data_IF_573548615477
#
_entry.id   IF_573548615477
#
_cell.length_a   1.000
_cell.length_b   1.000
_cell.length_c   1.000
_cell.angle_alpha   90.00
_cell.angle_beta   90.00
_cell.angle_gamma   90.00
#
_symmetry.space_group_name_H-M   'P 1'
#
loop_
_entity.id
_entity.type
_entity.pdbx_description
1 polymer ?
#
# COMPACT_ATOMS: atom_id res chain seq x y z
N UNK A 1 -25.05 -2.81 -18.13
CA UNK A 1 -24.93 -1.37 -17.36
C UNK A 1 -23.52 -1.48 -16.18
N UNK A 2 -23.99 -1.45 -15.22
CA UNK A 2 -23.24 -1.04 -14.02
C UNK A 2 -21.77 -2.64 -13.83
N UNK A 3 -22.71 -3.32 -14.38
CA UNK A 3 -20.98 -4.07 -14.60
C UNK A 3 -20.28 -4.12 -15.56
N UNK A 4 -21.12 -3.43 -16.28
CA UNK A 4 -19.56 -2.85 -17.54
C UNK A 4 -19.10 -1.85 -16.65
N UNK A 5 -19.33 -0.52 -16.23
CA UNK A 5 -18.46 0.56 -15.62
C UNK A 5 -18.09 -0.02 -14.54
N UNK A 6 -18.35 -0.83 -13.86
CA UNK A 6 -17.38 -1.87 -12.30
C UNK A 6 -16.11 -2.00 -12.93
N UNK A 7 -16.25 -2.50 -14.15
CA UNK A 7 -15.25 -3.82 -14.48
C UNK A 7 -14.03 -2.69 -14.85
N UNK A 8 -14.88 -1.65 -16.02
CA UNK A 8 -13.81 -0.48 -15.92
C UNK A 8 -13.03 0.55 -14.73
N UNK A 9 -13.63 0.27 -13.82
CA UNK A 9 -13.20 1.21 -12.98
C UNK A 9 -13.90 2.53 -12.65
N UNK A 10 -14.87 2.59 -13.51
CA UNK A 10 -15.81 3.55 -13.33
C UNK A 10 -16.45 4.04 -11.91
N UNK A 11 -16.19 3.49 -11.25
CA UNK A 11 -17.25 3.39 -10.31
C UNK A 11 -18.14 4.73 -9.59
N UNK A 12 -17.81 5.71 -9.91
CA UNK A 12 -19.00 6.88 -9.67
C UNK A 12 -19.93 6.84 -10.43
N UNK A 13 -19.73 6.47 -11.78
CA UNK A 13 -20.86 6.17 -12.75
C UNK A 13 -21.48 5.34 -12.57
N UNK A 14 -21.15 4.30 -12.31
CA UNK A 14 -21.80 2.95 -12.20
C UNK A 14 -22.69 2.93 -10.34
N UNK A 15 -22.51 3.89 -10.00
CA UNK A 15 -23.52 4.04 -8.48
C UNK A 15 -24.19 5.14 -8.92
N UNK A 16 -24.05 5.87 -9.12
CA UNK A 16 -24.96 7.09 -10.25
C UNK A 16 -26.27 6.30 -10.95
N UNK A 17 -25.55 5.59 -11.79
CA UNK A 17 -26.79 4.83 -12.63
C UNK A 17 -27.46 3.77 -11.71
N UNK A 18 -27.02 3.93 -10.51
CA UNK A 18 -28.03 2.83 -9.44
C UNK A 18 -28.78 3.46 -8.23
N UNK A 19 -27.94 4.85 -8.60
CA UNK A 19 -29.25 5.98 -7.79
C UNK A 19 -30.13 6.24 -8.57
N UNK A 20 -30.37 6.59 -9.78
CA UNK A 20 -30.79 6.77 -10.44
C UNK A 20 -32.37 5.94 -11.42
N UNK A 21 -31.91 4.21 -10.83
CA UNK A 21 -32.74 3.68 -11.18
C UNK A 21 -33.93 3.88 -10.82
N UNK A 22 -35.00 4.23 -11.60
CA UNK A 22 -36.59 4.15 -11.07
C UNK A 22 -37.17 3.01 -10.34
N UNK A 23 -36.12 1.50 -10.44
CA UNK A 23 -36.31 0.18 -9.32
C UNK A 23 -35.63 0.22 -8.47
N UNK A 24 -36.06 -0.50 -7.29
CA UNK A 24 -35.13 -1.06 -6.74
C UNK A 24 -34.36 -2.14 -6.95
N UNK A 25 -32.58 -1.72 -7.04
CA UNK A 25 -31.64 -2.80 -7.67
C UNK A 25 -31.78 -4.26 -7.03
N UNK A 26 -31.36 -5.23 -7.97
CA UNK A 26 -31.28 -6.37 -7.64
C UNK A 26 -30.17 -6.61 -6.84
N UNK A 27 -29.63 -7.65 -5.81
CA UNK A 27 -29.10 -7.53 -4.85
C UNK A 27 -27.24 -8.17 -5.39
N UNK A 28 -27.66 -8.83 -6.67
CA UNK A 28 -26.22 -9.19 -7.58
C UNK A 28 -25.98 -8.02 -8.28
N UNK A 29 -26.62 -6.90 -8.11
CA UNK A 29 -25.80 -5.35 -8.43
C UNK A 29 -24.63 -4.91 -7.66
N UNK A 30 -24.71 -4.96 -6.23
CA UNK A 30 -23.82 -4.86 -5.34
C UNK A 30 -22.75 -5.46 -5.08
N UNK A 31 -23.42 -7.03 -5.15
CA UNK A 31 -22.16 -8.06 -5.45
C UNK A 31 -21.14 -7.70 -6.61
N UNK A 32 -21.49 -7.22 -7.53
CA UNK A 32 -20.65 -6.68 -8.62
C UNK A 32 -19.83 -5.86 -8.20
N UNK A 33 -20.58 -4.79 -7.78
CA UNK A 33 -20.12 -3.52 -7.49
C UNK A 33 -18.83 -3.98 -6.61
N UNK A 34 -18.98 -4.57 -5.24
CA UNK A 34 -18.13 -5.01 -4.58
C UNK A 34 -17.07 -5.84 -4.80
N UNK A 35 -17.06 -6.64 -5.60
CA UNK A 35 -16.00 -7.22 -6.78
C UNK A 35 -14.82 -6.26 -6.85
N UNK A 36 -15.55 -5.59 -7.71
CA UNK A 36 -15.10 -4.24 -8.43
C UNK A 36 -14.10 -3.73 -7.49
N UNK A 37 -14.68 -3.08 -6.42
CA UNK A 37 -14.49 -1.95 -5.33
C UNK A 37 -13.03 -2.79 -4.58
N UNK A 38 -13.06 -4.01 -5.02
CA UNK A 38 -11.83 -5.23 -4.27
C UNK A 38 -10.20 -4.49 -5.28
N UNK A 39 -11.06 -4.99 -7.04
CA UNK A 39 -9.79 -4.38 -7.68
C UNK A 39 -9.38 -2.78 -8.06
N UNK A 40 -10.73 -2.45 -8.15
CA UNK A 40 -10.18 -0.46 -7.55
C UNK A 40 -10.23 0.67 -6.45
N UNK A 41 -9.78 -0.56 -5.55
CA UNK A 41 -9.40 -0.20 -4.01
C UNK A 41 -10.38 1.07 -3.70
N UNK A 42 -11.40 0.99 -4.14
CA UNK A 42 -12.65 2.01 -3.56
C UNK A 42 -13.40 1.68 -2.21
N UNK A 43 -12.93 1.81 -0.82
CA UNK A 43 -13.20 1.51 0.18
C UNK A 43 -14.79 2.05 0.19
N UNK A 44 -14.91 3.42 0.24
CA UNK A 44 -16.09 4.08 0.15
C UNK A 44 -17.52 3.24 -0.54
N UNK A 45 -17.07 2.96 -1.70
CA UNK A 45 -17.82 2.38 -2.70
C UNK A 45 -18.29 1.32 -2.53
N UNK A 46 -17.27 0.84 -1.78
CA UNK A 46 -17.50 -0.95 -0.92
C UNK A 46 -18.49 -1.09 0.57
N UNK A 47 -18.25 -0.08 1.09
CA UNK A 47 -19.24 0.07 2.00
C UNK A 47 -20.56 0.24 2.00
N UNK A 48 -20.67 1.58 0.94
CA UNK A 48 -22.38 1.34 0.13
C UNK A 48 -22.57 0.43 -0.50
N UNK A 49 -21.99 -0.44 -0.92
CA UNK A 49 -22.69 -1.92 -1.94
C UNK A 49 -22.92 -2.67 -0.56
N UNK A 50 -22.02 -2.83 0.11
CA UNK A 50 -22.34 -4.06 1.23
C UNK A 50 -23.48 -3.16 2.03
N UNK A 51 -23.49 -2.19 2.73
CA UNK A 51 -24.97 -1.82 2.97
C UNK A 51 -25.86 -1.87 2.70
N UNK A 52 -26.31 -1.35 1.27
CA UNK A 52 -27.59 -1.90 0.43
C UNK A 52 -27.55 -3.10 0.25
N UNK A 53 -26.51 -4.39 0.40
CA UNK A 53 -26.74 -5.27 -0.40
C UNK A 53 -27.20 -6.20 1.36
N UNK A 54 -26.82 -5.40 2.07
CA UNK A 54 -27.38 -6.42 3.42
C UNK A 54 -28.78 -5.87 4.04
N UNK A 55 -29.05 -4.31 3.33
CA UNK A 55 -29.99 -4.21 3.66
C UNK A 55 -31.48 -4.89 2.82
N UNK A 56 -31.09 -5.51 1.75
CA UNK A 56 -31.64 -6.11 0.89
C UNK A 56 -32.01 -7.66 1.53
N UNK A 57 -30.29 -7.83 1.63
CA UNK A 57 -30.82 -9.52 2.21
C UNK A 57 -29.28 -9.47 3.47
N UNK A 58 -29.96 -9.75 4.53
CA UNK A 58 -29.29 -9.82 5.68
C UNK A 58 -28.31 -10.86 5.79
N UNK A 59 -28.62 -11.58 5.50
CA UNK A 59 -28.33 -13.00 5.67
C UNK A 59 -26.70 -12.93 4.58
N UNK A 60 -26.82 -12.31 3.84
CA UNK A 60 -25.62 -12.42 2.47
C UNK A 60 -24.45 -12.34 3.21
N UNK A 61 -23.59 -13.83 3.26
CA UNK A 61 -22.09 -13.69 3.68
C UNK A 61 -21.13 -13.42 2.88
N UNK A 62 -21.50 -13.52 1.62
CA UNK A 62 -21.01 -12.61 0.41
C UNK A 62 -20.80 -11.17 0.71
N UNK A 63 -21.77 -10.65 1.26
CA UNK A 63 -21.63 -9.05 1.65
C UNK A 63 -20.68 -9.05 2.43
N UNK A 64 -20.55 -9.65 3.73
CA UNK A 64 -19.35 -9.46 5.03
C UNK A 64 -18.00 -10.15 4.63
N UNK A 65 -17.63 -11.30 3.60
CA UNK A 65 -16.96 -11.49 3.17
C UNK A 65 -16.06 -10.30 2.02
N UNK A 66 -16.46 -9.96 1.17
CA UNK A 66 -16.37 -9.37 0.34
C UNK A 66 -15.35 -7.98 0.52
N UNK A 67 -16.67 -7.41 1.80
CA UNK A 67 -16.03 -6.03 2.03
C UNK A 67 -14.69 -6.48 3.28
N UNK A 68 -14.79 -7.39 3.83
CA UNK A 68 -13.37 -8.11 4.83
C UNK A 68 -12.26 -8.02 3.68
N UNK A 69 -12.77 -8.53 2.59
CA UNK A 69 -11.71 -8.76 1.31
C UNK A 69 -10.86 -7.35 0.92
N UNK A 70 -11.82 -6.17 0.64
CA UNK A 70 -11.46 -5.40 0.42
C UNK A 70 -10.45 -4.82 1.52
N UNK A 71 -11.18 -4.50 2.45
CA UNK A 71 -10.31 -4.06 3.84
C UNK A 71 -8.86 -4.61 3.90
N UNK A 72 -8.65 -6.06 3.98
CA UNK A 72 -7.79 -6.49 4.04
C UNK A 72 -6.71 -6.30 2.69
N UNK A 73 -7.22 -6.41 1.44
CA UNK A 73 -6.64 -5.99 0.29
C UNK A 73 -5.68 -4.33 0.43
N UNK A 74 -6.56 -3.01 1.02
CA UNK A 74 -6.02 -2.17 1.58
C UNK A 74 -5.38 -1.78 2.30
N UNK A 75 -5.55 -2.91 3.80
CA UNK A 75 -4.30 -3.12 4.76
C UNK A 75 -2.94 -3.34 4.30
N UNK A 76 -3.24 -4.35 3.18
CA UNK A 76 -1.66 -5.07 2.97
C UNK A 76 -0.93 -4.18 2.01
N UNK A 77 -1.76 -3.43 1.66
CA UNK A 77 -0.64 -2.20 0.49
C UNK A 77 0.05 -1.24 1.41
N UNK A 78 -0.81 -0.54 2.08
CA UNK A 78 -0.42 0.29 3.17
C UNK A 78 0.76 -0.52 3.79
N UNK A 79 0.86 -1.12 4.78
CA UNK A 79 1.68 -2.26 4.75
C UNK A 79 2.71 -2.98 3.92
N UNK A 80 2.80 -2.90 3.08
CA UNK A 80 3.68 -2.84 1.99
C UNK A 80 4.28 -2.06 1.22
N UNK A 81 3.33 -0.50 1.63
CA UNK A 81 3.99 0.83 1.23
C UNK A 81 5.16 1.01 2.54
N UNK A 82 4.45 0.50 3.90
CA UNK A 82 5.31 0.70 5.35
C UNK A 82 6.41 -0.05 5.46
N UNK A 83 6.31 -1.47 4.43
CA UNK A 83 7.44 -2.56 4.62
C UNK A 83 8.36 -2.26 3.69
N UNK A 84 8.36 -1.47 2.43
CA UNK A 84 8.79 -1.08 1.51
C UNK A 84 10.63 -0.24 1.63
N UNK A 85 10.11 1.34 2.33
CA UNK A 85 10.87 2.10 2.63
C UNK A 85 11.38 2.20 4.08
N UNK A 86 10.82 1.78 4.95
CA UNK A 86 11.49 1.78 6.62
C UNK A 86 12.71 2.07 6.40
N UNK A 87 13.67 1.69 5.57
CA UNK A 87 15.07 2.01 5.80
C UNK A 87 14.59 3.77 5.71
N UNK A 88 14.40 4.25 4.50
CA UNK A 88 14.64 5.99 4.77
C UNK A 88 14.33 6.37 6.00
N UNK A 89 13.20 5.46 6.76
CA UNK A 89 12.56 6.40 8.04
C UNK A 89 13.44 6.06 9.42
N UNK A 90 14.18 5.30 9.40
CA UNK A 90 15.16 4.15 10.18
C UNK A 90 16.55 5.72 10.01
N UNK A 91 16.97 6.00 8.84
CA UNK A 91 18.16 6.49 8.42
C UNK A 91 17.63 7.95 8.98
N UNK A 92 16.52 8.74 8.45
CA UNK A 92 15.88 9.80 8.96
C UNK A 92 16.09 10.03 10.37
N UNK A 93 15.64 8.98 11.10
CA UNK A 93 15.21 9.04 12.71
C UNK A 93 17.24 8.84 13.17
N UNK A 94 17.57 8.09 12.53
CA UNK A 94 18.97 8.42 13.17
C UNK A 94 19.82 9.36 13.03
N UNK A 95 19.80 10.25 11.58
CA UNK A 95 19.98 12.11 11.74
C UNK A 95 19.72 12.74 12.45
N UNK A 96 18.43 13.06 13.19
CA UNK A 96 17.75 13.75 14.24
C UNK A 96 18.11 13.23 15.48
N UNK A 97 19.05 11.66 15.58
CA UNK A 97 18.76 11.34 17.19
C UNK A 97 20.02 11.18 17.49
N UNK A 98 21.12 10.76 16.83
CA UNK A 98 22.45 10.63 16.92
C UNK A 98 23.56 11.77 16.35
N UNK A 99 24.47 11.88 17.45
CA UNK A 99 25.33 13.15 17.34
C UNK A 99 25.50 12.76 15.44
N UNK A 100 26.65 14.35 15.39
CA UNK A 100 26.81 14.26 13.69
C UNK A 100 28.18 13.35 13.63
N UNK A 101 27.89 12.73 12.49
CA UNK A 101 29.80 11.77 12.32
C UNK A 101 29.12 10.18 13.22
N UNK A 102 28.30 10.16 14.08
CA UNK A 102 28.78 8.83 14.64
C UNK A 102 28.39 7.56 13.21
N UNK A 103 28.33 6.77 13.10
CA UNK A 103 27.96 5.90 11.89
C UNK A 103 25.97 5.31 12.39
N UNK A 104 25.08 5.70 11.74
CA UNK A 104 23.61 4.98 11.72
C UNK A 104 23.84 3.59 11.21
N UNK A 105 22.68 2.69 11.85
CA UNK A 105 22.87 1.38 11.54
C UNK A 105 21.59 0.90 11.82
N UNK A 106 21.09 0.33 10.61
CA UNK A 106 19.46 -0.29 10.17
C UNK A 106 19.59 -1.47 10.02
N UNK A 107 19.17 -2.37 10.69
CA UNK A 107 19.02 -3.98 10.50
C UNK A 107 17.36 -4.12 9.84
N UNK A 108 17.15 -5.02 8.92
CA UNK A 108 16.26 -5.07 8.50
C UNK A 108 15.87 -6.44 8.26
N UNK A 109 14.50 -7.33 7.68
CA UNK A 109 14.41 -8.80 7.51
C UNK A 109 13.81 -8.86 6.70
N UNK A 110 14.02 -7.28 5.55
CA UNK A 110 14.01 -7.75 3.75
C UNK A 110 15.00 -7.08 2.99
N UNK A 111 15.28 -7.56 1.97
CA UNK A 111 16.04 -7.10 1.18
C UNK A 111 15.67 -5.57 0.93
N UNK A 112 17.12 -4.65 1.06
CA UNK A 112 16.93 -3.23 0.68
C UNK A 112 16.27 -2.99 -0.87
N UNK A 113 15.59 -2.09 -0.92
CA UNK A 113 15.07 -2.07 -2.20
C UNK A 113 15.85 -0.94 -3.03
N UNK A 114 15.92 -1.19 -4.64
CA UNK A 114 16.86 -0.04 -5.13
C UNK A 114 16.71 1.68 -4.60
N UNK A 115 15.59 2.26 -4.54
CA UNK A 115 14.87 3.11 -4.09
C UNK A 115 15.77 4.33 -2.50
N UNK A 116 15.71 2.62 -1.45
CA UNK A 116 16.03 2.87 -0.52
C UNK A 116 17.74 2.81 -0.39
N UNK A 117 17.86 1.99 -1.36
CA UNK A 117 19.73 1.99 -1.64
C UNK A 117 20.13 3.41 -2.22
N UNK A 118 19.99 3.80 -3.54
CA UNK A 118 19.83 5.33 -3.91
C UNK A 118 19.76 6.18 -3.25
N UNK A 119 18.71 6.26 -1.71
CA UNK A 119 18.90 7.33 -1.18
C UNK A 119 19.96 6.96 -0.16
N UNK A 120 20.16 6.22 0.69
CA UNK A 120 21.29 6.11 1.58
C UNK A 120 22.41 6.50 0.55
N UNK A 121 23.06 6.16 -0.55
CA UNK A 121 23.84 7.07 -0.88
C UNK A 121 24.29 8.13 -0.81
N UNK A 122 22.83 8.66 -1.48
CA UNK A 122 22.97 10.13 -1.39
C UNK A 122 23.27 10.74 0.07
N UNK A 123 22.18 10.41 0.67
CA UNK A 123 22.02 10.37 2.50
C UNK A 123 24.05 10.56 2.80
N UNK A 124 24.30 9.87 2.70
CA UNK A 124 25.86 9.34 3.23
C UNK A 124 26.69 10.43 2.62
N UNK A 125 26.57 10.68 1.33
CA UNK A 125 27.44 11.35 0.81
C UNK A 125 27.07 13.52 1.02
N UNK A 126 25.71 13.70 1.26
CA UNK A 126 25.15 15.22 1.35
C UNK A 126 25.60 15.05 3.19
N UNK A 127 25.52 14.26 4.07
CA UNK A 127 25.59 14.29 5.62
C UNK A 127 27.15 14.04 5.69
N UNK A 128 27.68 14.00 4.94
CA UNK A 128 29.50 13.37 5.16
C UNK A 128 29.43 12.28 6.41
N UNK A 129 28.69 10.97 6.41
CA UNK A 129 28.27 10.17 7.82
C UNK A 129 27.66 8.68 6.82
N UNK A 130 28.56 7.67 7.45
CA UNK A 130 28.74 6.51 7.22
C UNK A 130 26.75 6.18 7.88
N UNK A 131 26.53 5.12 6.93
CA UNK A 131 25.38 4.39 7.01
C UNK A 131 25.01 3.37 6.72
N UNK A 132 24.80 2.33 7.69
CA UNK A 132 25.80 0.80 7.18
C UNK A 132 23.91 0.10 7.65
N UNK A 133 23.53 -0.70 6.54
CA UNK A 133 22.39 -1.61 6.55
C UNK A 133 22.70 -2.88 6.54
N UNK A 134 22.12 -3.54 7.19
CA UNK A 134 21.83 -4.80 7.51
C UNK A 134 20.68 -5.18 6.51
N UNK A 135 20.67 -5.83 5.68
CA UNK A 135 19.46 -6.72 5.10
C UNK A 135 19.45 -8.28 5.02
N UNK A 136 18.64 -8.70 4.23
CA UNK A 136 18.41 -10.53 4.29
C UNK A 136 19.35 -11.21 3.50
N UNK A 137 20.84 -10.29 2.84
CA UNK A 137 21.16 -11.27 1.89
C UNK A 137 22.84 -10.24 2.40
N UNK A 138 22.77 -9.57 2.85
CA UNK A 138 24.05 -8.68 3.02
C UNK A 138 24.98 -7.42 3.63
N UNK A 139 25.38 -6.86 4.57
CA UNK A 139 25.78 -5.71 4.94
C UNK A 139 25.96 -4.81 3.59
N UNK A 140 25.31 -3.84 3.66
CA UNK A 140 25.88 -2.23 2.97
C UNK A 140 26.08 -1.53 3.78
N UNK A 141 27.17 -1.00 3.63
CA UNK A 141 27.69 -0.09 3.64
C UNK A 141 28.20 1.23 2.87
N UNK A 142 27.33 2.58 2.97
CA UNK A 142 27.25 3.78 2.46
C UNK A 142 28.02 4.45 3.07
N UNK A 143 28.65 5.19 1.98
CA UNK A 143 30.30 6.22 2.69
C UNK A 143 30.39 6.96 0.98
N UNK A 144 30.39 8.25 1.17
CA UNK A 144 30.88 9.16 0.17
C UNK A 144 29.57 8.49 -0.98
N UNK A 145 28.69 8.79 -1.18
CA UNK A 145 28.01 8.78 -2.24
C UNK A 145 28.22 7.25 -3.20
N UNK A 146 29.08 6.24 -2.29
CA UNK A 146 29.17 5.01 -2.71
C UNK A 146 28.63 4.18 -1.56
N UNK A 147 28.46 2.89 -1.79
CA UNK A 147 28.29 0.95 -1.74
C UNK A 147 29.03 0.22 -1.58
N UNK A 148 29.13 -0.37 -0.69
CA UNK A 148 30.32 -1.41 -0.51
C UNK A 148 29.79 -3.06 -1.55
N UNK A 149 28.12 -2.85 -1.87
CA UNK A 149 28.07 -3.83 -2.86
C UNK A 149 28.15 -3.65 -4.42
N UNK A 150 28.44 -2.55 -4.60
CA UNK A 150 29.14 -2.44 -6.19
C UNK A 150 27.54 -2.04 -6.94
N UNK A 151 26.00 -1.88 -6.43
CA UNK A 151 25.25 -1.36 -7.06
C UNK A 151 24.52 -3.45 -7.55
N UNK A 152 24.78 -4.46 -6.57
CA UNK A 152 24.16 -5.55 -7.28
C UNK A 152 23.40 -5.80 -5.53
N UNK A 153 22.50 -4.62 -5.46
CA UNK A 153 21.38 -4.98 -4.71
C UNK A 153 20.56 -6.14 -4.12
#
# INVERSE_FOLDING_TARGET
MVDLLSRAGKLDEAVDLIKKSPFKPHPAIYGTLLGACRIHKNTKIAEFAAKNLLDLDPGSAAAYVQLANVYAAMNNEKKQLLLRHSEKLAIAYGLMKLPPGVPIRVFKNLRICADCHRAAKCISEIEKREIIVRDTTRFHHFKDGSCSCRDYW
#
